data_IF_337365150421
#
_entry.id   IF_337365150421
#
_cell.length_a   1.000
_cell.length_b   1.000
_cell.length_c   1.000
_cell.angle_alpha   90.00
_cell.angle_beta   90.00
_cell.angle_gamma   90.00
#
_symmetry.space_group_name_H-M   'P 1'
#
loop_
_entity.id
_entity.type
_entity.pdbx_description
1 polymer ?
#
# COMPACT_ATOMS: atom_id res chain seq x y z
N UNK A 1 -9.94 -5.66 -11.47
CA UNK A 1 -10.30 -5.88 -10.19
C UNK A 1 -11.40 -4.51 -10.61
N UNK A 2 -12.71 -4.89 -10.78
CA UNK A 2 -13.69 -3.51 -10.35
C UNK A 2 -13.83 -3.07 -9.47
N UNK A 3 -13.66 -1.34 -9.70
CA UNK A 3 -14.10 -0.46 -8.79
C UNK A 3 -14.79 -0.94 -6.99
N UNK A 4 -15.73 -1.71 -7.23
CA UNK A 4 -16.69 -2.02 -6.38
C UNK A 4 -16.02 -3.56 -5.28
N UNK A 5 -15.07 -4.14 -6.06
CA UNK A 5 -13.97 -4.71 -5.20
C UNK A 5 -12.74 -4.61 -4.70
N UNK A 6 -12.62 -3.27 -5.11
CA UNK A 6 -11.64 -2.65 -4.46
C UNK A 6 -12.13 -1.56 -3.22
N UNK A 7 -12.94 -1.10 -3.31
CA UNK A 7 -14.42 -0.57 -2.13
C UNK A 7 -14.37 -2.07 -1.06
N UNK A 8 -14.82 -3.28 -1.42
CA UNK A 8 -15.05 -4.41 -0.63
C UNK A 8 -13.54 -5.28 0.02
N UNK A 9 -12.39 -4.90 -0.81
CA UNK A 9 -11.34 -5.46 -0.43
C UNK A 9 -11.00 -3.94 0.85
N UNK A 10 -11.05 -2.76 0.80
CA UNK A 10 -10.72 -1.94 1.89
C UNK A 10 -11.82 -1.57 2.65
N UNK A 11 -12.88 -1.91 2.62
CA UNK A 11 -14.07 -2.23 3.65
C UNK A 11 -13.90 -1.95 4.98
N UNK A 12 -12.57 -2.85 5.38
CA UNK A 12 -11.93 -2.95 6.85
C UNK A 12 -10.39 -1.93 7.32
N UNK A 13 -10.25 -1.52 6.41
CA UNK A 13 -9.02 -0.46 6.37
C UNK A 13 -9.32 0.24 6.30
N UNK A 14 -10.39 1.28 5.32
CA UNK A 14 -10.64 2.03 4.61
C UNK A 14 -11.34 3.21 5.86
N UNK A 15 -10.60 4.44 6.33
CA UNK A 15 -11.60 4.91 6.96
C UNK A 15 -12.74 5.65 6.68
N UNK A 16 -12.67 6.31 5.51
CA UNK A 16 -14.09 6.80 5.03
C UNK A 16 -14.36 6.09 3.45
N UNK A 17 -15.67 5.06 3.51
CA UNK A 17 -15.35 4.47 2.19
C UNK A 17 -15.69 5.37 0.79
N UNK A 18 -16.01 7.07 1.14
CA UNK A 18 -15.93 7.77 0.17
C UNK A 18 -14.66 7.42 -0.65
N UNK A 19 -13.55 7.78 0.18
CA UNK A 19 -12.09 7.52 -0.24
C UNK A 19 -11.38 6.73 -1.83
N UNK A 20 -12.34 6.01 -1.70
CA UNK A 20 -12.04 4.72 -2.88
C UNK A 20 -12.98 5.52 -3.46
N UNK A 21 -14.25 5.57 -3.37
CA UNK A 21 -14.87 6.34 -4.44
C UNK A 21 -14.14 7.54 -5.51
N UNK A 22 -13.86 8.17 -4.66
CA UNK A 22 -13.57 9.48 -5.08
C UNK A 22 -12.05 9.44 -5.85
N UNK A 23 -11.23 8.78 -5.08
CA UNK A 23 -10.36 8.17 -5.95
C UNK A 23 -10.43 7.84 -7.31
N UNK A 24 -11.30 6.42 -7.86
CA UNK A 24 -11.84 5.65 -8.74
C UNK A 24 -12.32 6.68 -9.55
N UNK A 25 -12.92 8.05 -9.50
CA UNK A 25 -13.90 9.14 -10.35
C UNK A 25 -12.78 10.38 -10.77
N UNK A 26 -11.48 10.38 -9.82
CA UNK A 26 -11.02 11.53 -10.11
C UNK A 26 -9.74 10.51 -11.20
N UNK A 27 -9.90 9.21 -11.39
CA UNK A 27 -9.01 8.86 -12.69
C UNK A 27 -10.03 8.86 -13.56
N UNK A 28 -11.30 8.68 -13.48
CA UNK A 28 -11.99 8.26 -14.86
C UNK A 28 -11.99 9.54 -15.47
N UNK A 29 -12.34 10.74 -14.67
CA UNK A 29 -12.80 12.19 -15.26
C UNK A 29 -11.42 13.09 -15.43
N UNK A 30 -10.25 13.10 -14.63
CA UNK A 30 -9.12 13.82 -15.03
C UNK A 30 -8.29 12.95 -15.90
N UNK A 31 -8.06 11.50 -16.17
CA UNK A 31 -7.23 11.08 -17.05
C UNK A 31 -5.97 10.44 -16.36
N UNK A 32 -5.98 10.55 -15.16
CA UNK A 32 -4.92 9.83 -14.27
C UNK A 32 -4.45 8.15 -14.81
N UNK A 33 -3.93 7.53 -14.91
CA UNK A 33 -3.69 6.00 -14.51
C UNK A 33 -2.99 5.21 -13.77
N UNK A 34 -2.50 6.09 -12.14
CA UNK A 34 -2.29 5.17 -11.12
C UNK A 34 -2.77 5.71 -10.25
N UNK A 35 -3.71 5.01 -9.06
CA UNK A 35 -3.91 5.72 -8.01
C UNK A 35 -2.95 4.96 -6.57
N UNK A 36 -2.47 5.41 -5.88
CA UNK A 36 -1.44 5.56 -4.66
C UNK A 36 -2.71 5.57 -3.41
N UNK A 37 -3.41 4.35 -2.61
CA UNK A 37 -3.63 4.42 -1.18
C UNK A 37 -2.88 4.65 0.05
N UNK A 38 -3.04 5.36 0.70
CA UNK A 38 -1.98 6.01 1.68
C UNK A 38 -2.36 5.69 2.96
N UNK A 39 -1.96 4.47 3.33
CA UNK A 39 -2.17 3.89 4.97
C UNK A 39 -1.05 4.05 6.10
N UNK A 40 -1.47 3.59 7.05
CA UNK A 40 -0.37 4.30 8.39
C UNK A 40 0.19 5.81 8.86
N UNK A 41 -0.76 6.88 8.52
CA UNK A 41 -0.34 8.29 8.95
C UNK A 41 -0.62 8.25 10.07
N UNK A 42 -1.37 7.31 10.99
CA UNK A 42 -1.73 7.38 12.40
C UNK A 42 0.07 6.28 13.33
N UNK A 43 0.44 6.21 12.22
CA UNK A 43 2.23 5.71 12.75
C UNK A 43 2.95 6.58 11.93
N UNK A 44 3.44 7.54 12.79
CA UNK A 44 3.88 8.91 12.76
C UNK A 44 6.07 8.02 11.96
N UNK A 45 5.65 6.53 11.91
CA UNK A 45 7.67 5.95 11.79
C UNK A 45 7.41 5.22 10.59
N UNK A 46 6.44 5.25 9.43
CA UNK A 46 6.69 4.92 8.37
C UNK A 46 4.85 5.06 7.65
N UNK A 47 5.05 5.41 6.31
CA UNK A 47 3.75 5.39 5.20
C UNK A 47 4.02 4.27 4.36
N UNK A 48 2.65 3.74 3.92
CA UNK A 48 2.25 2.54 3.37
C UNK A 48 1.38 2.93 1.92
N UNK A 49 2.20 2.75 1.17
CA UNK A 49 1.27 3.12 -0.82
C UNK A 49 1.29 1.81 -0.99
N UNK A 50 -0.43 1.69 -1.57
CA UNK A 50 -1.17 0.56 -2.14
C UNK A 50 -1.43 1.16 -3.45
N UNK A 51 -0.68 0.60 -4.45
CA UNK A 51 -0.29 1.21 -5.63
C UNK A 51 -1.24 0.17 -6.77
N UNK A 52 -2.28 0.89 -7.79
CA UNK A 52 -3.14 0.46 -8.58
C UNK A 52 -3.05 1.10 -10.04
N UNK A 53 -3.01 0.51 -11.02
CA UNK A 53 -2.82 1.46 -12.33
C UNK A 53 -4.41 0.88 -12.91
N UNK A 54 -4.84 2.38 -13.20
CA UNK A 54 -6.34 1.93 -14.22
C UNK A 54 -6.37 1.90 -15.42
N UNK A 55 -6.93 0.73 -15.85
CA UNK A 55 -7.29 0.75 -17.16
C UNK A 55 -8.80 1.51 -17.78
N UNK A 56 -8.78 2.58 -18.24
CA UNK A 56 -9.85 3.27 -18.81
C UNK A 56 -10.75 2.81 -19.75
N UNK A 57 -10.19 1.46 -20.42
CA UNK A 57 -10.79 1.13 -21.33
C UNK A 57 -11.59 0.04 -20.86
N UNK A 58 -11.10 -1.12 -19.61
CA UNK A 58 -11.76 -1.47 -19.55
C UNK A 58 -12.31 -1.45 -17.83
N UNK A 59 -12.44 -0.34 -17.51
CA UNK A 59 -12.86 0.31 -16.27
C UNK A 59 -12.16 -0.94 -14.77
N UNK A 60 -11.03 -1.06 -15.09
CA UNK A 60 -10.47 -1.71 -13.84
C UNK A 60 -8.91 -1.45 -13.46
N UNK A 61 -8.89 -1.49 -12.53
CA UNK A 61 -7.50 -1.32 -11.19
C UNK A 61 -7.20 -2.31 -11.36
N UNK A 62 -6.03 -2.45 -11.32
CA UNK A 62 -4.88 -3.61 -11.32
C UNK A 62 -4.25 -3.30 -10.29
N UNK A 63 -3.57 -4.14 -9.15
CA UNK A 63 -2.52 -3.82 -7.83
C UNK A 63 -1.03 -4.03 -8.86
N UNK A 64 -0.64 -3.32 -8.07
CA UNK A 64 1.08 -3.81 -8.93
C UNK A 64 1.98 -3.59 -7.42
N UNK A 65 1.80 -3.05 -6.64
CA UNK A 65 2.78 -3.01 -5.23
C UNK A 65 2.17 -2.18 -3.90
N UNK A 66 2.74 -3.10 -3.15
CA UNK A 66 3.03 -2.18 -2.08
C UNK A 66 4.10 -1.73 -1.76
N UNK A 67 4.05 -0.43 -1.42
CA UNK A 67 5.52 0.38 -0.81
C UNK A 67 5.57 0.45 0.62
N UNK A 68 6.26 0.25 1.50
CA UNK A 68 6.57 0.82 2.98
C UNK A 68 7.47 1.55 3.12
N UNK A 69 7.38 2.70 3.35
CA UNK A 69 9.02 3.51 3.39
C UNK A 69 8.65 3.65 5.00
N UNK A 70 9.91 3.81 5.61
CA UNK A 70 10.23 3.95 6.50
C UNK A 70 11.13 5.42 7.32
N UNK A 71 10.41 5.57 8.36
CA UNK A 71 11.28 7.23 8.78
C UNK A 71 12.64 6.87 9.44
N UNK A 72 13.46 7.68 9.62
CA UNK A 72 15.18 7.02 9.35
C UNK A 72 15.13 6.85 11.27
N UNK A 73 14.17 7.01 11.72
CA UNK A 73 14.19 6.22 13.53
C UNK A 73 14.01 5.19 13.22
N UNK A 74 13.25 4.75 12.45
CA UNK A 74 12.19 3.45 12.71
C UNK A 74 13.81 2.61 12.23
N UNK A 75 14.25 2.83 11.67
CA UNK A 75 15.43 2.28 10.50
C UNK A 75 16.38 1.62 11.44
N UNK A 76 16.89 2.48 12.03
CA UNK A 76 17.90 2.59 13.42
C UNK A 76 17.55 1.28 14.28
N UNK A 77 16.13 0.76 14.30
CA UNK A 77 15.61 0.60 15.76
C UNK A 77 14.92 -0.94 15.16
N UNK A 78 15.25 -1.32 13.72
CA UNK A 78 14.69 -2.31 13.17
C UNK A 78 15.77 -3.36 13.14
N UNK A 79 15.92 -4.93 13.72
CA UNK A 79 16.17 -6.12 13.67
C UNK A 79 15.94 -6.51 12.12
N UNK A 80 17.54 -6.47 11.21
CA UNK A 80 17.38 -6.65 9.91
C UNK A 80 16.99 -7.87 9.65
N UNK A 81 17.27 -8.98 10.34
CA UNK A 81 16.69 -10.49 10.16
C UNK A 81 14.87 -10.49 9.87
N UNK A 82 14.31 -9.50 10.93
CA UNK A 82 13.08 -9.40 10.49
C UNK A 82 12.21 -9.04 9.71
N UNK A 83 12.67 -7.74 9.00
CA UNK A 83 12.71 -7.41 7.51
C UNK A 83 13.25 -8.47 6.78
N UNK A 84 14.35 -8.81 6.45
CA UNK A 84 14.46 -9.70 5.41
C UNK A 84 13.83 -11.51 4.98
N UNK A 85 13.55 -11.23 6.48
CA UNK A 85 12.86 -12.65 6.41
C UNK A 85 10.83 -11.96 5.56
N UNK A 86 11.05 -11.19 5.92
CA UNK A 86 9.55 -10.82 5.67
C UNK A 86 9.80 -10.04 3.79
N UNK A 87 10.67 -9.73 3.72
CA UNK A 87 11.02 -9.69 2.11
C UNK A 87 11.46 -10.62 1.17
N UNK A 88 11.85 -11.76 2.09
CA UNK A 88 11.98 -12.80 1.55
C UNK A 88 10.83 -13.72 1.06
N UNK A 89 10.08 -13.56 1.76
CA UNK A 89 8.73 -14.74 2.11
C UNK A 89 8.15 -13.88 0.83
N UNK A 90 7.72 -12.87 0.63
CA UNK A 90 6.77 -12.50 -0.45
C UNK A 90 7.61 -11.32 -1.63
N UNK A 91 8.41 -12.08 -1.87
CA UNK A 91 9.40 -12.34 -3.27
C UNK A 91 9.74 -10.26 -3.64
N UNK A 92 9.84 -9.56 -2.00
CA UNK A 92 9.81 -8.49 -1.98
C UNK A 92 11.16 -7.96 -2.18
N UNK A 93 11.33 -6.71 -2.30
CA UNK A 93 12.84 -5.63 -2.44
C UNK A 93 13.05 -4.87 -1.49
N UNK A 94 14.16 -4.63 -0.60
CA UNK A 94 14.06 -3.61 0.15
C UNK A 94 14.99 -2.56 -0.48
N UNK A 95 14.80 -1.42 -0.68
CA UNK A 95 15.07 -0.26 -1.48
C UNK A 95 15.86 0.70 -0.18
N UNK A 96 16.57 1.57 -0.79
CA UNK A 96 17.69 2.92 -0.30
C UNK A 96 17.72 3.97 -1.02
N UNK A 97 16.78 5.30 -0.49
CA UNK A 97 16.91 6.52 -1.06
C UNK A 97 18.52 7.49 0.17
N UNK A 98 18.49 8.68 -0.25
CA UNK A 98 18.95 9.55 0.67
C UNK A 98 18.48 10.25 1.50
N UNK A 99 16.46 9.46 1.24
CA UNK A 99 15.96 10.52 1.87
C UNK A 99 14.75 9.51 2.43
N UNK A 100 14.36 8.26 1.81
CA UNK A 100 13.73 7.48 2.35
C UNK A 100 14.53 6.22 2.31
N UNK A 101 13.97 5.03 3.07
CA UNK A 101 14.26 3.36 3.19
C UNK A 101 13.27 2.46 3.40
N UNK A 102 13.33 1.63 2.73
CA UNK A 102 11.66 0.64 2.63
C UNK A 102 11.82 -0.25 2.03
N UNK A 103 10.33 -1.25 1.85
CA UNK A 103 10.19 -2.22 1.18
C UNK A 103 9.52 -2.11 0.26
N UNK A 104 9.68 -2.63 -1.27
CA UNK A 104 8.09 -3.25 -2.50
C UNK A 104 8.38 -3.81 -1.91
N UNK A 105 6.68 -4.62 -2.77
CA UNK A 105 6.09 -5.69 -2.73
C UNK A 105 5.46 -6.08 -3.67
N UNK A 106 5.97 -6.71 -4.51
CA UNK A 106 4.87 -6.74 -5.94
C UNK A 106 3.96 -7.35 -6.01
N UNK A 107 2.65 -6.80 -6.45
CA UNK A 107 1.34 -7.45 -6.25
C UNK A 107 1.20 -8.21 -7.89
N UNK A 108 0.75 -9.65 -7.76
CA UNK A 108 0.79 -11.04 -8.90
C UNK A 108 -0.95 -10.90 -8.76
N UNK A 109 -1.71 -11.03 -7.75
CA UNK A 109 -3.03 -11.20 -8.14
C UNK A 109 -3.41 -10.19 -6.38
N UNK A 110 -5.12 -10.09 -7.07
CA UNK A 110 -6.01 -9.57 -6.11
C UNK A 110 -5.73 -10.58 -4.60
N UNK A 111 -5.85 -11.70 -4.69
CA UNK A 111 -5.74 -12.77 -3.39
C UNK A 111 -4.50 -12.19 -2.49
N UNK A 112 -2.99 -11.83 -3.13
CA UNK A 112 -1.96 -11.84 -2.38
C UNK A 112 -2.43 -10.37 -1.89
N UNK A 113 -3.28 -9.90 -2.59
CA UNK A 113 -3.42 -7.94 -2.19
C UNK A 113 -4.40 -7.96 -0.76
N UNK A 114 -5.52 -9.34 -0.65
CA UNK A 114 -6.03 -9.16 0.24
C UNK A 114 -5.60 -9.76 1.29
N UNK A 115 -4.12 -10.54 1.58
CA UNK A 115 -3.72 -11.12 2.34
C UNK A 115 -2.99 -10.35 3.14
N UNK A 116 -2.20 -9.83 2.00
CA UNK A 116 -0.67 -8.68 2.70
C UNK A 116 -1.55 -7.80 3.16
N UNK A 117 -2.73 -6.69 2.23
CA UNK A 117 -3.23 -5.75 3.81
C UNK A 117 -4.05 -6.48 4.97
N UNK A 118 -4.49 -7.69 4.86
CA UNK A 118 -5.52 -7.40 5.79
C UNK A 118 -4.91 -8.73 7.43
N UNK A 119 -3.51 -9.16 6.74
CA UNK A 119 -3.54 -10.07 7.41
C UNK A 119 -2.16 -9.51 7.93
N UNK A 120 -1.00 -10.10 6.70
CA UNK A 120 0.21 -9.93 7.00
C UNK A 120 0.90 -8.86 7.33
N UNK A 121 0.39 -7.41 6.24
CA UNK A 121 1.11 -6.08 6.98
C UNK A 121 0.68 -6.05 8.49
N UNK A 122 -0.51 -6.11 8.84
CA UNK A 122 -0.72 -5.98 9.96
C UNK A 122 0.31 -6.44 11.44
N UNK A 123 0.46 -7.84 10.95
CA UNK A 123 0.98 -9.09 11.87
C UNK A 123 2.88 -8.33 11.41
N UNK A 124 3.08 -7.82 10.04
CA UNK A 124 4.66 -6.93 10.26
C UNK A 124 4.74 -6.20 11.03
N UNK A 125 4.16 -4.82 10.69
CA UNK A 125 4.47 -4.27 11.32
C UNK A 125 3.99 -3.80 12.83
N UNK A 126 3.00 -4.78 13.90
CA UNK A 126 3.15 -4.95 14.64
C UNK A 126 4.52 -5.56 15.72
N UNK A 127 4.87 -6.45 14.77
CA UNK A 127 5.84 -7.07 15.14
C UNK A 127 7.76 -6.23 15.05
N UNK A 128 7.37 -4.87 14.29
CA UNK A 128 8.71 -4.31 13.99
C UNK A 128 7.94 -3.47 15.35
N UNK A 129 6.68 -3.11 15.24
CA UNK A 129 6.40 -1.62 16.33
C UNK A 129 6.72 -2.03 17.94
N UNK A 130 6.15 -3.20 18.28
CA UNK A 130 6.22 -3.52 19.47
C UNK A 130 4.84 -3.26 20.07
N UNK A 131 4.00 -2.91 19.14
CA UNK A 131 2.10 -2.79 19.57
C UNK A 131 1.22 -3.41 18.41
N UNK A 132 0.14 -3.18 18.84
CA UNK A 132 -1.01 -3.73 17.85
C UNK A 132 -1.26 -2.88 16.50
N UNK A 133 -1.34 -3.04 15.32
CA UNK A 133 -1.07 -1.79 14.42
C UNK A 133 -2.14 -2.69 13.47
N UNK A 134 -3.47 -1.56 13.28
CA UNK A 134 -4.49 -1.42 12.78
C UNK A 134 -4.33 -0.92 11.54
N UNK A 135 -4.01 -1.00 10.25
CA UNK A 135 -3.85 -0.50 9.07
C UNK A 135 -5.54 0.53 8.53
N UNK A 136 -5.05 1.45 8.48
CA UNK A 136 -5.55 2.54 8.47
C UNK A 136 -5.58 3.52 7.03
N UNK A 137 -6.29 3.43 5.94
CA UNK A 137 -6.41 4.55 4.89
C UNK A 137 -6.98 5.25 4.40
N UNK A 138 -6.34 6.49 4.71
CA UNK A 138 -7.02 7.83 4.84
C UNK A 138 -6.66 8.65 3.82
N UNK A 139 -5.73 8.82 3.01
CA UNK A 139 -5.61 9.68 1.71
C UNK A 139 -5.29 8.99 0.55
N UNK A 140 -5.25 9.32 -0.65
CA UNK A 140 -4.64 8.42 -1.89
C UNK A 140 -4.16 9.46 -2.74
N UNK A 141 -3.10 9.44 -3.76
CA UNK A 141 -2.24 10.31 -4.41
C UNK A 141 -3.16 9.52 -5.99
N UNK A 142 -2.62 10.88 -7.02
CA UNK A 142 -3.01 10.15 -8.39
C UNK A 142 -1.71 10.43 -8.88
N UNK A 143 -1.25 9.64 -9.89
CA UNK A 143 -0.27 9.68 -10.55
C UNK A 143 -0.23 9.66 -12.15
N UNK A 144 0.27 10.74 -13.50
CA UNK A 144 0.53 9.64 -14.57
C UNK A 144 1.39 8.78 -14.53
N UNK A 145 1.85 7.36 -15.17
CA UNK A 145 2.62 6.97 -15.73
C UNK A 145 2.48 7.30 -17.22
N UNK A 146 3.39 8.64 -17.25
CA UNK A 146 3.70 8.59 -18.73
C UNK A 146 4.85 7.72 -19.67
N UNK A 147 4.16 6.75 -20.65
CA UNK A 147 4.61 5.87 -21.19
C UNK A 147 6.16 6.70 -22.17
#
# INVERSE_FOLDING_TARGET
MRPEEVVELFKNVVKDSKLVFMAIEELRLLGYNVVHFIAGEDVDELVIYITFMYSQLDDELTPIAIAIEFHNDLTKKMHFTTVSDFVRDLNGYIFGSSRSSGILIPISTAADLEILVNVLLPKFLSRILGKEVRLSINRYELEYMSS
#
